data_IF_536437463852
#
_entry.id   IF_536437463852
#
_cell.length_a   1.000
_cell.length_b   1.000
_cell.length_c   1.000
_cell.angle_alpha   90.00
_cell.angle_beta   90.00
_cell.angle_gamma   90.00
#
_symmetry.space_group_name_H-M   'P 1'
#
loop_
_entity.id
_entity.type
_entity.pdbx_description
1 polymer ?
#
# COMPACT_ATOMS: atom_id res chain seq x y z
N UNK A 1 2.32 -24.31 19.19
CA UNK A 1 2.07 -23.44 19.08
C UNK A 1 2.97 -22.07 18.83
N UNK A 2 2.60 -20.91 17.92
CA UNK A 2 3.81 -19.81 17.60
C UNK A 2 3.49 -19.19 18.34
N UNK A 3 3.66 -17.40 18.28
CA UNK A 3 3.21 -16.63 18.84
C UNK A 3 2.17 -15.70 18.16
N UNK A 4 2.01 -15.88 16.81
CA UNK A 4 1.41 -15.56 16.12
C UNK A 4 0.13 -16.00 15.93
N UNK A 5 0.09 -17.68 15.86
CA UNK A 5 -0.73 -18.73 15.48
C UNK A 5 -1.55 -18.89 17.46
N UNK A 6 -1.23 -18.05 18.34
CA UNK A 6 -1.73 -18.00 19.66
C UNK A 6 -2.93 -16.81 19.34
N UNK A 7 -2.01 -15.87 18.90
CA UNK A 7 -2.93 -14.55 18.74
C UNK A 7 -4.07 -14.97 17.82
N UNK A 8 -4.18 -14.89 16.72
CA UNK A 8 -4.77 -15.49 15.66
C UNK A 8 -5.81 -16.20 16.67
N UNK A 9 -5.59 -17.59 17.08
CA UNK A 9 -6.69 -18.43 18.14
C UNK A 9 -7.24 -17.56 18.93
N UNK A 10 -6.80 -16.78 19.49
CA UNK A 10 -7.30 -15.97 20.72
C UNK A 10 -8.37 -15.27 20.24
N UNK A 11 -8.12 -14.95 19.01
CA UNK A 11 -9.11 -13.44 18.23
C UNK A 11 -10.31 -14.53 17.56
N UNK A 12 -9.62 -15.69 16.87
CA UNK A 12 -11.13 -16.06 16.91
C UNK A 12 -12.09 -16.78 17.71
N UNK A 13 -11.45 -17.26 18.78
CA UNK A 13 -12.91 -17.44 20.12
C UNK A 13 -13.37 -16.81 20.64
N UNK A 14 -12.77 -15.04 20.17
CA UNK A 14 -13.29 -13.83 20.93
C UNK A 14 -14.64 -13.60 19.43
N UNK A 15 -14.32 -13.52 18.41
CA UNK A 15 -15.40 -14.11 17.44
C UNK A 15 -16.15 -14.71 17.30
N UNK A 16 -16.36 -16.18 18.04
CA UNK A 16 -17.02 -16.97 17.90
C UNK A 16 -16.76 -18.07 16.49
N UNK A 17 -15.60 -17.80 16.03
CA UNK A 17 -15.39 -18.38 14.25
C UNK A 17 -14.69 -19.80 14.42
N UNK A 18 -14.30 -20.41 16.50
CA UNK A 18 -13.57 -21.15 16.33
C UNK A 18 -13.99 -22.95 16.21
N UNK A 19 -13.52 -23.53 15.88
CA UNK A 19 -14.24 -25.09 15.91
C UNK A 19 -14.01 -25.83 16.97
N UNK A 20 -15.05 -26.39 17.23
CA UNK A 20 -14.62 -27.40 18.14
C UNK A 20 -13.55 -28.15 18.61
N UNK A 21 -12.71 -28.26 17.69
CA UNK A 21 -11.17 -28.83 17.90
C UNK A 21 -10.40 -27.52 18.28
N UNK A 22 -10.49 -26.83 17.48
CA UNK A 22 -9.71 -25.73 17.78
C UNK A 22 -9.73 -25.06 19.40
N UNK A 23 -11.05 -24.65 19.79
CA UNK A 23 -11.55 -24.43 20.72
C UNK A 23 -11.17 -25.04 22.05
N UNK A 24 -11.14 -27.02 22.02
CA UNK A 24 -10.48 -27.65 22.40
C UNK A 24 -8.60 -27.58 22.98
N UNK A 25 -7.87 -27.26 22.16
CA UNK A 25 -6.56 -27.27 21.75
C UNK A 25 -6.37 -25.86 22.74
N UNK A 26 -7.47 -24.45 22.65
CA UNK A 26 -6.92 -23.29 23.21
C UNK A 26 -7.05 -23.59 24.47
N UNK A 27 -8.43 -24.64 25.20
CA UNK A 27 -8.76 -24.77 26.17
C UNK A 27 -7.49 -25.23 27.02
N UNK A 28 -6.84 -26.51 26.61
CA UNK A 28 -5.54 -27.04 26.94
C UNK A 28 -4.48 -26.34 26.68
N UNK A 29 -4.52 -25.13 26.16
CA UNK A 29 -3.13 -24.72 26.24
C UNK A 29 -3.23 -23.30 26.88
N UNK A 30 -4.29 -22.80 27.26
CA UNK A 30 -4.29 -21.70 28.64
C UNK A 30 -4.63 -21.92 29.41
N UNK A 31 -4.80 -23.41 29.99
CA UNK A 31 -4.57 -24.25 30.99
C UNK A 31 -2.93 -24.09 31.98
N UNK A 32 -2.09 -23.97 30.85
CA UNK A 32 -0.76 -24.60 30.90
C UNK A 32 -0.08 -22.90 30.64
N UNK A 33 -0.45 -22.10 30.54
CA UNK A 33 -0.17 -20.92 29.82
C UNK A 33 -1.19 -19.38 30.13
N UNK A 34 -1.53 -19.35 31.93
CA UNK A 34 -3.03 -18.88 32.14
C UNK A 34 -2.65 -17.35 32.19
N UNK A 35 -1.08 -16.79 31.97
CA UNK A 35 -0.83 -15.03 31.39
C UNK A 35 -1.40 -14.48 29.95
N UNK A 36 -1.45 -15.76 28.81
CA UNK A 36 -1.77 -15.73 27.87
C UNK A 36 -3.48 -15.29 27.86
N UNK A 37 -3.81 -15.97 29.05
CA UNK A 37 -5.51 -15.42 28.99
C UNK A 37 -5.83 -14.16 29.78
N UNK A 38 -4.95 -13.65 30.54
CA UNK A 38 -5.32 -12.83 31.41
C UNK A 38 -5.07 -11.33 30.48
N UNK A 39 -4.12 -11.48 29.29
CA UNK A 39 -4.03 -10.20 28.35
C UNK A 39 -4.93 -10.52 27.56
N UNK A 40 -6.17 -11.17 27.37
CA UNK A 40 -7.19 -11.42 26.09
C UNK A 40 -8.49 -11.05 26.88
N UNK A 41 -8.74 -11.49 28.11
CA UNK A 41 -9.99 -11.22 29.08
C UNK A 41 -10.36 -9.92 28.77
N UNK A 42 -9.55 -8.64 28.89
CA UNK A 42 -9.99 -7.59 28.81
C UNK A 42 -10.46 -7.27 27.30
N UNK A 43 -10.22 -7.75 26.23
CA UNK A 43 -10.53 -7.61 24.89
C UNK A 43 -11.80 -8.57 24.72
N UNK A 44 -12.10 -9.90 25.26
CA UNK A 44 -13.45 -10.87 25.28
C UNK A 44 -14.43 -10.33 25.83
N UNK A 45 -13.77 -9.21 27.36
CA UNK A 45 -15.28 -8.78 28.00
C UNK A 45 -16.02 -7.74 26.97
N UNK A 46 -14.61 -6.39 26.51
CA UNK A 46 -14.93 -5.36 25.62
C UNK A 46 -16.30 -6.07 24.25
N UNK A 47 -15.74 -6.86 23.73
CA UNK A 47 -16.40 -7.45 22.99
C UNK A 47 -18.30 -8.33 23.29
N UNK A 48 -18.02 -8.80 24.72
CA UNK A 48 -19.33 -9.06 25.03
C UNK A 48 -20.17 -7.85 25.24
N UNK A 49 -19.57 -6.66 25.80
CA UNK A 49 -20.12 -5.54 26.25
C UNK A 49 -20.73 -5.22 24.80
N UNK A 50 -20.04 -4.87 23.66
CA UNK A 50 -20.51 -4.09 22.58
C UNK A 50 -21.43 -5.70 21.84
N UNK A 51 -21.57 -6.79 21.86
CA UNK A 51 -22.10 -7.81 21.31
C UNK A 51 -23.69 -7.48 22.28
N UNK A 52 -24.00 -7.48 23.76
CA UNK A 52 -24.99 -6.92 24.34
C UNK A 52 -25.57 -5.55 23.77
N UNK A 53 -24.92 -4.69 23.38
CA UNK A 53 -25.68 -3.69 22.86
C UNK A 53 -27.02 -3.98 21.95
N UNK A 54 -28.12 -3.24 22.31
CA UNK A 54 -29.48 -3.29 21.36
C UNK A 54 -29.07 -3.32 19.88
N UNK A 55 -29.33 -4.35 18.90
CA UNK A 55 -29.17 -4.39 17.81
C UNK A 55 -30.05 -3.06 17.27
N UNK A 56 -29.46 -2.35 16.06
CA UNK A 56 -29.68 -1.05 15.77
C UNK A 56 -30.35 -1.96 14.10
N UNK A 57 -31.80 -1.60 13.51
CA UNK A 57 -32.16 -2.00 12.59
C UNK A 57 -31.31 -1.10 11.22
N UNK A 58 -30.43 -1.28 10.43
CA UNK A 58 -29.92 -0.70 9.77
C UNK A 58 -30.91 0.07 8.96
N UNK A 59 -30.55 1.76 8.66
CA UNK A 59 -31.44 2.38 7.68
C UNK A 59 -32.23 1.81 6.05
N UNK A 60 -33.12 2.17 5.94
CA UNK A 60 -33.80 1.14 4.84
C UNK A 60 -33.30 1.66 3.52
N UNK A 61 -33.07 0.63 2.45
CA UNK A 61 -32.08 0.55 1.62
C UNK A 61 -30.40 0.78 1.50
N UNK A 62 -30.11 0.87 3.01
CA UNK A 62 -28.67 0.88 3.67
C UNK A 62 -28.22 -0.60 2.36
N UNK A 63 -28.27 -1.63 2.48
CA UNK A 63 -27.83 -3.38 1.48
C UNK A 63 -27.52 -2.48 0.46
N UNK A 64 -28.81 -1.80 -0.48
CA UNK A 64 -28.55 -1.89 -1.66
C UNK A 64 -27.68 -0.66 -1.50
N UNK A 65 -27.20 0.72 -1.04
CA UNK A 65 -26.67 1.46 -1.11
C UNK A 65 -24.70 0.73 -1.27
N UNK A 66 -24.51 0.17 -0.11
CA UNK A 66 -23.48 -0.81 0.15
C UNK A 66 -23.27 -1.32 -1.07
N UNK A 67 -24.36 -2.67 -1.42
CA UNK A 67 -23.97 -3.14 -2.86
C UNK A 67 -23.69 -2.19 -4.11
N UNK A 68 -24.25 -1.38 -4.36
CA UNK A 68 -24.09 -0.56 -5.25
C UNK A 68 -22.74 0.21 -4.86
N UNK A 69 -22.34 0.71 -4.37
CA UNK A 69 -21.29 1.38 -4.03
C UNK A 69 -19.93 0.36 -4.25
N UNK A 70 -19.88 -0.71 -3.49
CA UNK A 70 -19.40 -1.96 -3.78
C UNK A 70 -18.83 -2.51 -5.32
N UNK A 71 -20.12 -2.62 -6.53
CA UNK A 71 -19.93 -2.79 -7.53
C UNK A 71 -19.36 -1.69 -8.45
N UNK A 72 -19.54 -0.61 -7.55
CA UNK A 72 -18.94 0.77 -8.64
C UNK A 72 -17.78 0.87 -8.58
N UNK A 73 -17.05 0.10 -7.07
CA UNK A 73 -15.65 0.45 -7.03
C UNK A 73 -15.07 -1.05 -7.59
N UNK A 74 -14.10 -0.23 -8.84
CA UNK A 74 -13.18 -1.28 -9.01
C UNK A 74 -12.17 -1.91 -7.86
N UNK A 75 -11.88 -3.03 -7.52
CA UNK A 75 -10.97 -3.78 -7.22
C UNK A 75 -9.29 -3.27 -7.35
N UNK A 76 -8.34 -2.53 -6.65
CA UNK A 76 -7.64 -2.04 -6.98
C UNK A 76 -6.63 -2.94 -6.44
N UNK A 77 -6.49 -4.24 -7.36
CA UNK A 77 -5.68 -5.19 -7.16
C UNK A 77 -4.11 -4.59 -7.29
N UNK A 78 -3.44 -4.68 -6.65
CA UNK A 78 -1.84 -4.16 -6.33
C UNK A 78 -1.21 -5.07 -6.25
N UNK A 79 0.30 -5.70 -6.76
CA UNK A 79 1.48 -5.59 -6.20
C UNK A 79 1.99 -5.25 -4.79
N UNK A 80 2.65 -6.09 -4.40
CA UNK A 80 3.91 -5.74 -3.65
C UNK A 80 4.86 -4.40 -4.00
N UNK A 81 5.53 -4.62 -5.07
CA UNK A 81 6.21 -3.89 -5.83
C UNK A 81 5.67 -2.45 -6.25
N UNK A 82 3.76 -2.48 -6.75
CA UNK A 82 3.29 -0.82 -6.88
C UNK A 82 2.61 -0.43 -5.85
N UNK A 83 2.76 -1.15 -4.70
CA UNK A 83 2.36 -0.29 -3.49
C UNK A 83 3.91 -0.31 -2.73
N UNK A 84 5.15 -0.28 -3.16
CA UNK A 84 5.97 0.08 -2.92
C UNK A 84 6.36 1.39 -3.52
N UNK A 85 6.12 1.58 -4.96
CA UNK A 85 6.04 2.81 -6.11
C UNK A 85 4.95 3.82 -5.34
N UNK A 86 3.97 3.66 -4.27
CA UNK A 86 3.09 4.44 -3.34
C UNK A 86 3.45 5.02 -2.37
N UNK A 87 4.31 3.88 -2.14
CA UNK A 87 4.81 4.80 -0.24
C UNK A 87 5.09 6.27 -0.19
N UNK A 88 6.28 7.15 -1.49
CA UNK A 88 5.99 8.29 -1.47
C UNK A 88 4.59 9.43 -1.59
N UNK A 89 3.99 8.89 -2.33
CA UNK A 89 2.56 9.42 -2.17
C UNK A 89 1.83 9.35 -1.17
N UNK A 90 1.84 8.29 -0.51
CA UNK A 90 1.16 7.94 0.60
C UNK A 90 1.30 8.99 2.07
N UNK A 91 2.99 9.00 2.06
CA UNK A 91 4.15 9.63 2.96
C UNK A 91 3.41 10.75 2.69
N UNK A 92 3.09 11.50 1.43
CA UNK A 92 3.25 12.83 1.18
C UNK A 92 1.44 13.15 1.46
N UNK A 93 0.16 12.09 1.65
CA UNK A 93 -0.80 12.72 2.12
C UNK A 93 -1.10 12.33 0.57
N UNK A 94 -0.69 12.36 -0.84
CA UNK A 94 -1.12 12.71 -1.99
C UNK A 94 -2.15 11.58 -2.99
N UNK A 95 -2.18 10.41 -1.89
CA UNK A 95 -2.27 9.12 -2.53
C UNK A 95 -4.11 8.87 -2.16
N UNK A 96 -4.51 8.39 -3.29
CA UNK A 96 -6.04 8.66 -3.14
C UNK A 96 -6.73 7.25 -1.95
N UNK A 97 -7.41 7.34 -1.62
CA UNK A 97 -8.45 6.13 -0.39
C UNK A 97 -7.96 4.98 -1.39
N UNK A 98 -8.84 4.58 -2.70
CA UNK A 98 -8.44 3.15 -2.79
C UNK A 98 -7.32 2.62 -2.46
N UNK A 99 -5.79 3.35 -3.12
CA UNK A 99 -4.66 3.04 -3.33
C UNK A 99 -3.99 2.81 -1.41
N UNK A 100 -4.61 4.32 -0.90
CA UNK A 100 -4.23 4.79 0.85
C UNK A 100 -4.40 2.99 1.29
N UNK A 101 -5.66 2.30 1.34
CA UNK A 101 -5.91 1.45 1.92
C UNK A 101 -5.45 0.21 1.29
N UNK A 102 -5.01 -0.05 0.19
CA UNK A 102 -3.90 -1.30 -0.07
C UNK A 102 -2.85 -0.70 0.99
N UNK A 103 -1.79 0.50 0.68
CA UNK A 103 -0.92 0.46 1.39
C UNK A 103 -0.71 -0.16 3.02
N UNK A 104 -1.79 0.90 3.60
CA UNK A 104 -2.20 0.46 5.19
C UNK A 104 -2.65 -1.08 5.27
N UNK A 105 -2.88 -2.13 4.54
CA UNK A 105 -2.98 -3.46 4.20
C UNK A 105 -1.56 -4.07 4.48
N UNK A 106 -0.86 -3.52 3.36
CA UNK A 106 0.42 -4.02 3.24
C UNK A 106 1.17 -3.83 4.79
N UNK A 107 1.41 -2.35 5.25
CA UNK A 107 1.62 -2.08 6.46
C UNK A 107 1.38 -2.84 7.83
N UNK A 108 0.20 -3.42 7.28
CA UNK A 108 -0.17 -4.13 8.06
C UNK A 108 0.20 -5.79 8.66
N UNK A 109 0.53 -6.14 7.59
CA UNK A 109 0.09 -7.43 7.35
C UNK A 109 1.96 -8.17 6.86
N UNK A 110 2.51 -7.51 6.64
CA UNK A 110 3.92 -7.63 5.90
C UNK A 110 4.49 -6.38 6.20
N UNK A 111 5.60 -7.39 7.35
CA UNK A 111 6.51 -6.55 8.28
C UNK A 111 7.77 -6.20 7.34
N UNK A 112 8.00 -6.98 6.33
CA UNK A 112 9.28 -6.61 5.58
C UNK A 112 8.85 -4.74 4.77
N UNK A 113 8.08 -4.83 4.34
CA UNK A 113 7.40 -3.46 4.17
C UNK A 113 7.39 -2.35 4.67
N UNK A 114 6.94 -3.04 6.06
CA UNK A 114 6.79 -1.76 6.99
C UNK A 114 8.09 -1.61 7.41
N UNK A 115 8.99 -1.99 7.84
CA UNK A 115 10.39 -2.15 8.14
C UNK A 115 11.21 -0.73 6.53
N UNK A 116 10.49 -1.38 5.60
CA UNK A 116 10.74 -0.37 4.31
C UNK A 116 10.37 1.09 4.45
N UNK A 117 9.20 1.41 4.61
CA UNK A 117 8.11 2.44 5.01
C UNK A 117 8.64 3.30 6.32
N UNK A 118 9.58 2.29 6.99
CA UNK A 118 9.70 3.23 8.62
C UNK A 118 11.25 3.87 8.03
N UNK A 119 12.11 3.03 7.50
CA UNK A 119 12.80 3.90 6.89
C UNK A 119 13.18 5.22 6.08
N UNK A 120 12.00 4.57 5.10
CA UNK A 120 11.89 5.79 3.93
C UNK A 120 11.33 7.27 5.27
N UNK A 121 10.67 7.15 6.25
CA UNK A 121 10.36 8.23 6.79
C UNK A 121 11.19 8.93 8.01
N UNK A 122 12.55 7.80 8.09
CA UNK A 122 13.53 8.31 8.96
C UNK A 122 14.45 8.99 8.02
N UNK A 123 14.37 8.54 6.66
CA UNK A 123 15.51 9.32 5.38
C UNK A 123 14.57 10.62 5.54
N UNK A 124 13.69 10.94 5.05
CA UNK A 124 12.79 12.20 4.94
C UNK A 124 12.78 12.73 6.20
N UNK A 125 12.91 12.44 7.39
CA UNK A 125 12.63 13.33 8.25
C UNK A 125 14.51 14.02 8.95
N UNK A 126 15.66 13.11 8.32
CA UNK A 126 16.39 13.61 8.65
C UNK A 126 16.88 14.30 7.19
N UNK A 127 16.09 14.14 6.27
CA UNK A 127 16.17 15.56 5.04
C UNK A 127 15.91 16.47 5.63
N UNK A 128 14.86 17.13 6.00
CA UNK A 128 14.31 17.61 6.59
C UNK A 128 14.61 18.59 8.04
N UNK A 129 15.42 18.00 8.63
CA UNK A 129 16.17 18.48 9.55
C UNK A 129 17.47 18.89 9.14
N UNK A 130 18.04 18.36 7.85
CA UNK A 130 18.96 19.12 7.02
C UNK A 130 18.42 20.52 6.87
N UNK A 131 18.32 21.55 7.49
CA UNK A 131 17.71 22.52 7.13
C UNK A 131 17.96 23.17 6.03
N UNK A 132 17.26 24.24 5.65
CA UNK A 132 17.41 25.12 4.38
C UNK A 132 18.91 25.48 3.52
N UNK A 133 19.59 25.09 2.66
CA UNK A 133 20.99 25.54 2.60
C UNK A 133 20.98 26.13 1.66
N UNK A 134 21.58 27.60 2.08
CA UNK A 134 21.59 29.09 1.22
C UNK A 134 22.14 28.41 0.05
N UNK A 135 21.82 28.30 -1.54
CA UNK A 135 22.69 27.68 -2.81
C UNK A 135 23.55 28.96 -2.57
N UNK A 136 24.75 28.87 -3.56
CA UNK A 136 25.72 29.66 -3.89
C UNK A 136 25.41 30.48 -4.45
N UNK A 137 25.55 31.82 -4.89
CA UNK A 137 24.83 33.09 -4.92
C UNK A 137 24.91 32.63 -6.54
N UNK A 138 25.55 32.25 -7.35
CA UNK A 138 25.60 31.95 -8.47
C UNK A 138 25.55 30.86 -9.17
N UNK A 139 24.56 30.05 -8.49
CA UNK A 139 23.85 29.37 -9.04
C UNK A 139 22.75 29.08 -9.86
N UNK A 140 22.21 30.13 -9.59
CA UNK A 140 21.15 30.71 -11.22
C UNK A 140 21.96 30.71 -12.51
N UNK A 141 23.39 31.45 -12.20
CA UNK A 141 23.35 31.74 -12.99
C UNK A 141 24.24 30.67 -14.08
N UNK A 142 25.09 29.57 -12.93
CA UNK A 142 25.49 28.30 -13.59
C UNK A 142 24.61 27.48 -14.23
N UNK A 143 23.04 27.33 -13.51
CA UNK A 143 21.94 26.79 -14.43
C UNK A 143 21.77 27.13 -15.47
N UNK A 144 21.64 28.66 -16.04
CA UNK A 144 21.16 29.46 -16.89
C UNK A 144 22.27 29.34 -17.91
N UNK A 145 23.43 29.31 -17.60
CA UNK A 145 24.56 28.20 -18.91
C UNK A 145 24.49 27.36 -19.24
N UNK A 146 24.68 26.36 -18.33
CA UNK A 146 24.59 24.81 -18.90
C UNK A 146 23.27 24.92 -19.87
N UNK A 147 21.97 25.61 -19.52
CA UNK A 147 20.91 25.60 -19.82
C UNK A 147 20.71 25.82 -21.54
N UNK A 148 21.39 26.86 -21.22
CA UNK A 148 21.32 27.81 -22.74
C UNK A 148 22.81 26.79 -23.67
N UNK A 149 23.55 26.22 -22.83
CA UNK A 149 24.55 25.55 -23.59
C UNK A 149 24.12 24.27 -24.21
N UNK A 150 23.02 23.66 -23.41
CA UNK A 150 22.65 22.23 -23.87
C UNK A 150 21.25 22.94 -25.09
N UNK A 151 20.67 23.84 -24.84
CA UNK A 151 19.94 24.29 -25.79
C UNK A 151 20.80 24.33 -27.21
N UNK A 152 21.75 24.97 -27.07
CA UNK A 152 22.68 25.33 -28.33
C UNK A 152 23.03 23.82 -28.94
N UNK A 153 23.40 22.50 -28.12
CA UNK A 153 23.80 21.59 -28.45
C UNK A 153 22.76 20.78 -29.30
N UNK A 154 21.65 20.82 -28.84
CA UNK A 154 20.63 20.35 -29.31
C UNK A 154 20.10 21.10 -30.89
N UNK A 155 20.14 22.60 -30.80
CA UNK A 155 20.09 23.13 -32.27
C UNK A 155 21.24 22.41 -32.97
N UNK A 156 22.55 22.05 -32.83
CA UNK A 156 23.65 21.53 -33.83
C UNK A 156 23.40 20.07 -34.68
N UNK A 157 22.14 19.20 -34.03
CA UNK A 157 22.00 17.84 -34.57
C UNK A 157 21.33 18.44 -35.30
N UNK A 158 21.95 18.45 -36.69
CA UNK A 158 21.40 18.56 -38.47
C UNK A 158 20.08 17.68 -38.53
N UNK A 159 19.25 18.00 -39.64
CA UNK A 159 18.26 17.13 -39.97
C UNK A 159 18.77 16.06 -40.59
N UNK A 160 17.83 14.76 -40.27
CA UNK A 160 18.23 13.47 -40.31
C UNK A 160 17.56 13.75 -42.30
N UNK A 161 18.72 13.18 -43.03
CA UNK A 161 18.11 13.01 -44.20
C UNK A 161 17.18 12.29 -44.58
N UNK A 162 16.03 12.25 -44.98
CA UNK A 162 14.69 11.56 -45.64
C UNK A 162 15.45 10.43 -46.27
N UNK A 163 15.30 9.11 -45.76
CA UNK A 163 15.52 8.05 -46.83
C UNK A 163 14.18 7.37 -47.51
N UNK A 164 14.20 7.74 -48.96
CA UNK A 164 12.89 7.70 -49.72
C UNK A 164 12.50 6.42 -49.49
N UNK A 165 11.03 6.32 -49.83
CA UNK A 165 10.76 4.84 -49.83
C UNK A 165 11.18 3.53 -51.04
N UNK A 166 11.79 2.50 -50.85
CA UNK A 166 11.95 1.47 -51.18
C UNK A 166 10.73 0.77 -51.88
N UNK A 167 10.71 1.13 -53.32
CA UNK A 167 9.49 0.49 -53.65
C UNK A 167 9.97 -0.94 -54.13
N UNK A 168 9.45 -1.94 -53.05
CA UNK A 168 9.37 -3.79 -53.56
C UNK A 168 8.30 -3.55 -54.46
N UNK A 169 9.35 -4.22 -55.88
CA UNK A 169 8.56 -4.63 -57.03
C UNK A 169 7.74 -6.02 -57.22
N UNK A 170 6.65 -5.92 -57.44
CA UNK A 170 5.87 -7.34 -57.54
C UNK A 170 6.93 -8.00 -58.69
N UNK A 171 6.75 -9.49 -58.49
CA UNK A 171 6.66 -10.33 -59.71
C UNK A 171 5.58 -11.19 -59.45
N UNK A 172 4.95 -11.76 -60.15
CA UNK A 172 4.18 -12.62 -60.36
C UNK A 172 5.29 -13.93 -60.81
N UNK A 173 4.66 -15.21 -60.54
CA UNK A 173 4.47 -16.45 -61.50
C UNK A 173 4.19 -17.50 -60.77
N UNK A 174 2.84 -17.91 -60.72
CA UNK A 174 2.21 -18.52 -61.74
C UNK A 174 3.08 -19.88 -62.68
N UNK A 175 3.16 -21.20 -62.22
CA UNK A 175 3.89 -22.52 -62.52
C UNK A 175 3.71 -23.38 -61.57
#
# INVERSE_FOLDING_TARGET
>A
MNRLERLENLSAYIDGELSEQEHRLLVAWCENHPEDLEHFEGLAEVVRQVRGLPQVEPPAGLREQILRAVAETEPVAATREQAIEWLDDYLDGELSEPRRAVVDHFLAVDAEFAELAEMQVAMLTALSDMGEAEPPADLRQRIEASVKQAGTAERMVRPRRATAPIRARRRLAVG
#
